data_IF_776968710642
#
_entry.id   IF_776968710642
#
_cell.length_a   1.000
_cell.length_b   1.000
_cell.length_c   1.000
_cell.angle_alpha   90.00
_cell.angle_beta   90.00
_cell.angle_gamma   90.00
#
_symmetry.space_group_name_H-M   'P 1'
#
loop_
_entity.id
_entity.type
_entity.pdbx_description
1 polymer ?
#
# COMPACT_ATOMS: atom_id res chain seq x y z
N UNK A 1 28.01 -12.66 -5.10
CA UNK A 1 26.08 -13.38 -5.05
C UNK A 1 25.25 -12.60 -5.79
N UNK A 2 25.58 -11.18 -5.47
CA UNK A 2 24.08 -10.50 -5.97
C UNK A 2 24.12 -10.53 -7.74
N UNK A 3 25.09 -10.54 -8.08
CA UNK A 3 24.93 -10.76 -9.91
C UNK A 3 24.51 -12.26 -9.84
N UNK A 4 24.90 -13.41 -8.87
CA UNK A 4 24.47 -14.26 -9.34
C UNK A 4 22.63 -14.62 -9.27
N UNK A 5 22.53 -14.07 -8.07
CA UNK A 5 21.13 -14.10 -8.01
C UNK A 5 20.32 -13.01 -8.71
N UNK A 6 20.70 -12.09 -9.18
CA UNK A 6 20.09 -11.47 -10.39
C UNK A 6 20.18 -11.79 -11.61
N UNK A 7 21.36 -12.74 -12.13
CA UNK A 7 21.36 -14.16 -13.21
C UNK A 7 20.62 -14.49 -13.10
N UNK A 8 19.87 -15.44 -11.93
CA UNK A 8 19.49 -16.97 -11.98
C UNK A 8 17.73 -16.31 -11.81
N UNK A 9 17.47 -14.60 -11.38
CA UNK A 9 16.43 -14.39 -11.25
C UNK A 9 16.08 -14.16 -13.03
N UNK A 10 16.71 -13.32 -13.90
CA UNK A 10 16.84 -13.34 -15.02
C UNK A 10 16.54 -14.46 -15.87
N UNK A 11 17.33 -15.77 -15.96
CA UNK A 11 16.74 -16.87 -16.21
C UNK A 11 15.30 -17.61 -15.98
N UNK A 12 15.45 -17.31 -14.76
CA UNK A 12 13.83 -18.13 -14.16
C UNK A 12 12.26 -16.88 -15.12
N UNK A 13 13.14 -15.91 -15.50
CA UNK A 13 11.62 -15.07 -16.08
C UNK A 13 12.07 -15.19 -17.67
N UNK A 14 13.26 -16.00 -17.70
CA UNK A 14 13.35 -15.57 -19.66
C UNK A 14 12.81 -17.42 -19.60
N UNK A 15 12.07 -18.10 -19.00
CA UNK A 15 11.66 -19.38 -18.57
C UNK A 15 12.91 -20.54 -19.02
N UNK A 16 13.78 -19.92 -18.75
CA UNK A 16 15.01 -20.78 -18.60
C UNK A 16 15.38 -21.73 -17.43
N UNK A 17 14.32 -22.13 -16.66
CA UNK A 17 14.06 -22.68 -15.10
C UNK A 17 15.58 -23.53 -14.85
N UNK A 18 16.30 -24.86 -15.73
CA UNK A 18 16.99 -25.74 -15.28
C UNK A 18 18.38 -24.91 -15.00
N UNK A 19 18.63 -23.86 -16.40
CA UNK A 19 19.85 -23.22 -16.05
C UNK A 19 19.83 -21.80 -14.85
N UNK A 20 19.09 -21.96 -14.45
CA UNK A 20 18.29 -20.59 -13.51
C UNK A 20 19.30 -21.42 -11.93
N UNK A 21 18.74 -22.81 -11.62
CA UNK A 21 18.99 -23.73 -10.45
C UNK A 21 20.39 -23.32 -9.93
N UNK A 22 21.20 -23.79 -10.81
CA UNK A 22 22.59 -23.71 -10.48
C UNK A 22 23.01 -22.65 -9.60
N UNK A 23 22.82 -20.88 -10.65
CA UNK A 23 22.77 -19.58 -9.86
C UNK A 23 22.44 -19.36 -8.85
N UNK A 24 20.71 -20.11 -8.29
CA UNK A 24 20.37 -19.72 -7.52
C UNK A 24 20.53 -20.62 -6.38
N UNK A 25 20.74 -22.27 -6.46
CA UNK A 25 21.61 -22.36 -5.06
C UNK A 25 23.42 -22.33 -4.49
N UNK A 26 23.53 -21.60 -5.24
CA UNK A 26 25.03 -21.74 -5.09
C UNK A 26 24.82 -20.50 -4.38
N UNK A 27 24.18 -19.32 -4.47
CA UNK A 27 23.99 -17.93 -4.03
C UNK A 27 22.95 -18.28 -2.67
N UNK A 28 22.00 -19.68 -2.51
CA UNK A 28 21.66 -20.06 -1.79
C UNK A 28 22.48 -20.46 -0.29
N UNK A 29 22.97 -21.20 -0.47
CA UNK A 29 24.12 -22.20 -0.04
C UNK A 29 25.40 -21.34 0.76
N UNK A 30 26.03 -19.99 -0.03
CA UNK A 30 26.76 -19.00 0.22
C UNK A 30 25.81 -18.19 1.51
N UNK A 31 24.65 -18.10 1.64
CA UNK A 31 23.75 -17.18 2.34
C UNK A 31 23.11 -17.41 3.85
N UNK A 32 22.96 -18.78 3.97
CA UNK A 32 21.70 -19.72 5.02
C UNK A 32 22.92 -18.94 6.22
N UNK A 33 24.01 -19.04 6.52
CA UNK A 33 24.41 -18.18 7.37
C UNK A 33 24.13 -16.88 8.20
N UNK A 34 24.26 -15.84 6.73
CA UNK A 34 24.08 -14.73 6.93
C UNK A 34 22.57 -13.86 6.84
N UNK A 35 21.34 -14.03 7.31
CA UNK A 35 20.29 -13.12 7.34
C UNK A 35 20.37 -12.13 6.84
N UNK A 36 21.32 -11.05 6.30
CA UNK A 36 21.31 -10.15 6.01
C UNK A 36 21.78 -9.99 4.50
N UNK A 37 22.61 -10.97 4.12
CA UNK A 37 22.88 -11.51 3.07
C UNK A 37 21.48 -12.39 2.19
N UNK A 38 20.72 -12.97 3.26
CA UNK A 38 19.96 -13.86 2.28
C UNK A 38 18.80 -12.66 2.19
N UNK A 39 18.40 -11.66 2.96
CA UNK A 39 17.53 -10.60 2.86
C UNK A 39 17.39 -9.93 1.69
N UNK A 40 19.21 -9.35 1.04
CA UNK A 40 19.09 -8.83 0.01
C UNK A 40 19.24 -9.78 -1.41
N UNK A 41 19.51 -10.67 -1.00
CA UNK A 41 19.50 -12.02 -1.85
C UNK A 41 17.11 -12.56 -2.71
N UNK A 42 17.03 -12.46 -1.23
CA UNK A 42 15.46 -12.13 -1.66
C UNK A 42 14.72 -10.90 -2.56
N UNK A 43 15.05 -9.70 -1.93
CA UNK A 43 15.06 -8.21 -2.90
C UNK A 43 15.51 -8.65 -4.39
N UNK A 44 16.75 -9.35 -4.54
CA UNK A 44 17.23 -8.78 -5.63
C UNK A 44 16.82 -9.83 -6.56
N UNK A 45 16.38 -11.47 -6.36
CA UNK A 45 15.63 -11.97 -6.71
C UNK A 45 14.08 -11.67 -7.28
N UNK A 46 13.21 -11.34 -5.99
CA UNK A 46 11.82 -10.50 -6.12
C UNK A 46 12.14 -9.66 -7.51
N UNK A 47 13.15 -8.73 -7.22
CA UNK A 47 13.47 -7.39 -8.44
C UNK A 47 13.21 -7.72 -9.79
N UNK A 48 14.20 -8.81 -10.13
CA UNK A 48 14.41 -9.61 -11.07
C UNK A 48 12.51 -10.14 -11.83
N UNK A 49 11.46 -10.20 -11.28
CA UNK A 49 11.08 -10.83 -11.37
C UNK A 49 10.73 -12.29 -11.06
N UNK A 50 11.72 -12.85 -10.44
CA UNK A 50 11.43 -14.48 -9.99
C UNK A 50 10.59 -14.67 -8.48
N UNK A 51 9.81 -13.88 -8.69
CA UNK A 51 8.55 -14.02 -7.60
C UNK A 51 8.77 -15.25 -6.40
N UNK A 52 8.38 -16.64 -7.24
CA UNK A 52 8.56 -18.05 -6.84
C UNK A 52 9.56 -18.53 -5.93
N UNK A 53 10.60 -17.84 -6.44
CA UNK A 53 11.86 -18.13 -5.93
C UNK A 53 12.29 -17.16 -5.26
N UNK A 54 11.91 -16.19 -5.01
CA UNK A 54 12.13 -14.93 -3.91
C UNK A 54 11.69 -15.51 -2.35
N UNK A 55 10.26 -16.10 -2.71
CA UNK A 55 9.64 -16.45 -1.64
C UNK A 55 10.15 -17.31 -0.84
N UNK A 56 11.14 -18.61 -1.54
CA UNK A 56 12.06 -19.63 -0.56
C UNK A 56 12.78 -18.89 0.47
N UNK A 57 13.40 -17.85 -0.21
CA UNK A 57 14.37 -16.82 0.71
C UNK A 57 13.71 -16.07 1.79
N UNK A 58 12.32 -15.84 1.50
CA UNK A 58 11.68 -14.87 2.12
C UNK A 58 11.39 -16.02 3.46
N UNK A 59 11.15 -17.15 3.08
CA UNK A 59 10.72 -18.35 3.94
C UNK A 59 11.51 -18.38 5.01
N UNK A 60 12.59 -18.46 4.37
CA UNK A 60 14.44 -18.80 5.45
C UNK A 60 14.73 -18.03 6.29
N UNK A 61 13.84 -16.02 5.93
CA UNK A 61 14.11 -15.32 6.82
C UNK A 61 13.24 -15.48 8.00
N UNK A 62 11.96 -15.80 7.70
CA UNK A 62 10.81 -16.24 8.60
C UNK A 62 11.34 -16.88 9.48
N UNK A 63 11.75 -18.50 9.04
CA UNK A 63 12.28 -19.31 9.85
C UNK A 63 13.45 -19.35 10.79
N UNK A 64 14.16 -18.31 10.34
CA UNK A 64 15.74 -18.20 11.38
C UNK A 64 16.10 -17.16 12.11
N UNK A 65 15.03 -16.24 11.66
CA UNK A 65 14.78 -14.90 12.74
C UNK A 65 13.97 -15.15 13.80
N UNK A 66 13.63 -13.83 14.20
CA UNK A 66 12.45 -13.72 15.56
C UNK A 66 12.01 -12.40 14.92
N UNK A 67 10.59 -12.36 15.83
CA UNK A 67 10.10 -11.34 15.50
C UNK A 67 10.71 -9.44 15.86
N UNK A 68 11.81 -9.65 16.62
CA UNK A 68 12.43 -8.65 17.14
C UNK A 68 13.52 -8.02 15.82
N UNK A 69 14.11 -9.41 15.16
CA UNK A 69 14.79 -8.90 14.24
C UNK A 69 14.50 -7.95 13.05
N UNK A 70 15.11 -7.19 12.39
CA UNK A 70 14.42 -5.89 11.47
C UNK A 70 14.23 -7.47 10.22
N UNK A 71 15.09 -8.11 10.40
CA UNK A 71 15.46 -8.85 8.55
C UNK A 71 14.29 -9.66 8.59
N UNK A 72 13.60 -9.69 9.73
CA UNK A 72 12.20 -10.90 9.90
C UNK A 72 11.11 -9.95 9.88
N UNK A 73 11.39 -8.26 10.42
CA UNK A 73 10.17 -7.97 10.26
C UNK A 73 9.78 -7.49 8.30
N UNK A 74 10.98 -7.39 7.88
CA UNK A 74 10.82 -7.29 6.31
C UNK A 74 10.23 -8.55 5.60
N UNK A 75 10.96 -9.58 6.08
CA UNK A 75 9.99 -10.65 5.85
C UNK A 75 8.41 -10.75 6.02
N UNK A 76 8.38 -10.42 6.96
CA UNK A 76 6.64 -10.55 7.33
C UNK A 76 6.41 -9.62 6.62
N UNK A 77 6.11 -8.34 6.40
CA UNK A 77 5.93 -7.64 5.51
C UNK A 77 6.07 -8.02 3.98
N UNK A 78 6.94 -8.52 3.27
CA UNK A 78 6.81 -8.98 2.37
C UNK A 78 5.14 -9.94 2.08
N UNK A 79 5.21 -11.44 3.45
CA UNK A 79 4.37 -11.81 3.17
C UNK A 79 2.61 -11.68 3.56
N UNK A 80 2.79 -10.14 4.18
CA UNK A 80 1.97 -9.55 4.54
C UNK A 80 1.48 -8.99 3.07
N UNK A 81 2.02 -8.52 2.08
CA UNK A 81 1.80 -7.58 0.90
C UNK A 81 1.36 -8.93 0.31
N UNK A 82 2.01 -9.74 -0.18
CA UNK A 82 1.82 -11.29 -1.02
C UNK A 82 0.48 -11.52 -0.29
N UNK A 83 0.34 -11.91 0.58
CA UNK A 83 -0.91 -12.47 1.15
C UNK A 83 -2.50 -11.56 0.33
N UNK A 84 -1.90 -10.21 1.25
CA UNK A 84 -3.12 -9.39 0.65
C UNK A 84 -3.68 -9.39 -0.72
N UNK A 85 -2.38 -9.17 -1.90
CA UNK A 85 -2.56 -9.30 -3.35
C UNK A 85 -3.19 -10.72 -3.71
N UNK A 86 -3.22 -12.03 -3.20
CA UNK A 86 -3.61 -12.94 -3.26
C UNK A 86 -5.16 -13.16 -2.51
N UNK A 87 -5.46 -12.35 -1.92
CA UNK A 87 -6.83 -12.35 -0.81
C UNK A 87 -6.50 -13.51 -0.15
N UNK A 88 -5.53 -13.95 0.68
CA UNK A 88 -5.41 -14.08 2.44
C UNK A 88 -5.27 -14.18 3.00
N UNK A 89 -6.54 -13.22 3.31
CA UNK A 89 -6.88 -12.55 4.54
C UNK A 89 -6.47 -12.93 5.68
N UNK A 90 -6.97 -13.80 6.20
CA UNK A 90 -5.99 -14.64 7.61
C UNK A 90 -4.34 -14.47 7.71
N UNK A 91 -4.05 -14.91 6.47
CA UNK A 91 -2.19 -14.87 6.65
C UNK A 91 -2.21 -13.24 6.69
N UNK A 92 -2.72 -12.09 5.69
CA UNK A 92 -2.42 -10.88 5.79
C UNK A 92 -2.94 -10.26 7.11
N UNK A 93 -3.87 -11.41 8.19
CA UNK A 93 -4.20 -10.42 9.15
C UNK A 93 -3.13 -10.65 10.48
N UNK A 94 -2.59 -12.18 10.10
CA UNK A 94 -1.85 -12.32 11.12
C UNK A 94 -0.36 -12.07 11.29
N UNK A 95 0.16 -11.39 9.93
CA UNK A 95 1.42 -10.91 9.56
C UNK A 95 1.63 -8.88 10.36
N UNK A 96 0.24 -8.46 9.86
CA UNK A 96 -0.72 -7.57 10.31
C UNK A 96 -0.41 -7.42 11.72
N UNK A 97 -1.07 -8.54 12.40
CA UNK A 97 -1.10 -8.35 13.93
C UNK A 97 0.66 -8.10 14.63
N UNK A 98 1.64 -9.28 14.18
CA UNK A 98 2.88 -8.86 14.50
C UNK A 98 3.55 -7.67 14.23
N UNK A 99 3.14 -7.13 13.25
CA UNK A 99 3.87 -5.63 12.92
C UNK A 99 3.27 -4.89 13.84
N UNK A 100 1.85 -4.90 14.05
CA UNK A 100 1.35 -3.96 14.82
C UNK A 100 2.19 -4.22 16.30
N UNK A 101 2.23 -5.41 17.03
CA UNK A 101 2.86 -6.02 18.12
C UNK A 101 4.09 -5.36 18.32
N UNK A 102 5.40 -5.74 16.82
CA UNK A 102 6.59 -5.25 16.99
C UNK A 102 6.69 -3.59 17.16
N UNK A 103 5.82 -3.15 16.68
CA UNK A 103 5.74 -1.43 16.62
C UNK A 103 5.63 -0.90 18.23
N UNK A 104 4.90 -1.52 18.91
CA UNK A 104 4.91 -1.37 20.29
C UNK A 104 6.41 -1.69 21.61
N UNK A 105 7.11 -2.43 20.25
CA UNK A 105 8.42 -2.95 21.07
C UNK A 105 9.27 -2.80 20.70
N UNK A 106 9.18 -1.50 19.64
CA UNK A 106 10.62 -1.04 19.25
C UNK A 106 11.08 -0.44 20.00
N UNK A 107 12.61 -0.34 20.05
CA UNK A 107 13.37 0.24 20.51
C UNK A 107 13.13 2.37 20.54
N UNK A 108 12.09 2.79 20.05
CA UNK A 108 12.04 4.48 20.07
C UNK A 108 11.57 4.88 21.40
N UNK A 109 12.49 5.33 21.96
CA UNK A 109 12.18 6.15 22.92
C UNK A 109 10.66 7.27 23.19
N UNK A 110 10.33 7.25 21.75
CA UNK A 110 8.72 7.98 21.21
C UNK A 110 8.17 7.05 20.49
N UNK A 111 6.93 6.60 21.46
CA UNK A 111 6.01 5.63 20.75
C UNK A 111 4.94 6.49 20.03
N UNK A 112 4.93 6.46 18.77
CA UNK A 112 3.66 7.44 18.35
C UNK A 112 2.25 6.42 18.31
N UNK A 113 1.59 6.72 18.98
CA UNK A 113 0.07 6.20 19.24
C UNK A 113 -0.60 5.88 18.26
N UNK A 114 -0.37 7.02 17.34
CA UNK A 114 -1.18 7.28 15.86
C UNK A 114 -0.81 5.93 14.70
N UNK A 115 0.74 5.71 15.02
CA UNK A 115 1.01 4.51 14.00
C UNK A 115 0.88 3.33 14.50
N UNK A 116 0.85 3.23 15.82
CA UNK A 116 0.24 1.59 16.32
C UNK A 116 -1.03 1.08 16.05
N UNK A 117 -2.34 2.93 15.74
CA UNK A 117 -3.52 2.31 15.68
C UNK A 117 -3.91 2.41 14.20
N UNK A 118 -2.85 2.88 13.19
CA UNK A 118 -2.97 2.22 12.11
C UNK A 118 -2.23 1.29 11.83
N UNK A 119 -1.78 0.50 12.24
CA UNK A 119 -1.10 -0.81 12.14
C UNK A 119 -2.18 -1.69 12.74
N UNK A 120 -2.77 -1.58 13.98
CA UNK A 120 -3.89 -2.74 14.40
C UNK A 120 -4.69 -2.37 13.55
N UNK A 121 -5.43 -1.00 12.88
CA UNK A 121 -6.21 -1.07 12.33
C UNK A 121 -6.25 -2.00 10.75
N UNK A 122 -5.39 -1.74 9.99
CA UNK A 122 -4.41 -2.74 8.98
C UNK A 122 -5.25 -3.91 9.26
N UNK A 123 -4.80 -4.53 10.53
CA UNK A 123 -4.83 -5.79 11.21
C UNK A 123 -6.03 -6.08 11.23
N UNK A 124 -7.21 -5.55 12.06
CA UNK A 124 -8.60 -5.43 12.18
C UNK A 124 -9.48 -5.84 10.62
N UNK A 125 -9.30 -4.59 9.49
CA UNK A 125 -9.47 -4.58 8.39
C UNK A 125 -9.15 -6.17 7.51
N UNK A 126 -7.89 -6.67 7.70
CA UNK A 126 -8.32 -7.88 6.85
C UNK A 126 -8.58 -8.65 7.47
N UNK A 127 -8.46 -8.85 9.18
CA UNK A 127 -9.57 -9.95 9.81
C UNK A 127 -10.75 -10.55 9.59
N UNK A 128 -11.58 -8.70 9.30
CA UNK A 128 -13.15 -8.55 9.10
C UNK A 128 -13.11 -9.13 7.80
N UNK A 129 -12.41 -8.41 6.70
CA UNK A 129 -12.31 -9.10 5.46
C UNK A 129 -12.03 -11.01 5.58
N UNK A 130 -11.37 -11.78 6.55
CA UNK A 130 -11.59 -12.66 6.24
C UNK A 130 -12.77 -13.51 6.77
N UNK A 131 -13.11 -13.03 8.04
CA UNK A 131 -14.63 -13.44 8.63
C UNK A 131 -15.47 -12.87 7.47
N UNK A 132 -15.48 -12.15 6.59
CA UNK A 132 -16.58 -11.92 5.06
C UNK A 132 -15.94 -13.14 4.15
N UNK A 133 -15.38 -13.13 3.83
CA UNK A 133 -15.08 -14.67 2.96
C UNK A 133 -15.02 -15.96 3.46
N UNK A 134 -15.30 -16.29 4.96
CA UNK A 134 -16.01 -17.57 5.43
C UNK A 134 -17.33 -17.70 5.98
N UNK A 135 -17.88 -16.00 5.30
CA UNK A 135 -19.56 -16.91 5.31
C UNK A 135 -19.86 -15.77 7.28
N UNK A 136 -19.00 -15.59 8.13
CA UNK A 136 -19.40 -14.61 9.47
C UNK A 136 -19.74 -13.31 9.05
N UNK A 137 -20.37 -12.54 8.13
CA UNK A 137 -20.87 -11.31 7.91
C UNK A 137 -21.00 -10.57 9.33
N UNK A 138 -21.64 -10.91 10.22
CA UNK A 138 -21.97 -10.21 10.80
C UNK A 138 -21.09 -9.53 11.58
N UNK A 139 -20.16 -10.94 12.44
CA UNK A 139 -19.04 -10.17 12.98
C UNK A 139 -17.89 -9.79 12.20
N UNK A 140 -17.30 -9.75 10.91
CA UNK A 140 -17.24 -8.76 10.19
C UNK A 140 -17.85 -7.16 10.09
N UNK A 141 -18.99 -7.33 9.93
CA UNK A 141 -19.67 -6.22 10.12
C UNK A 141 -19.43 -5.32 11.57
N UNK A 142 -18.90 -5.94 12.53
CA UNK A 142 -18.70 -5.14 13.84
C UNK A 142 -17.72 -4.69 13.87
N UNK A 143 -16.26 -6.12 13.33
CA UNK A 143 -15.26 -5.42 13.02
C UNK A 143 -14.65 -4.28 12.59
N UNK A 144 -15.45 -3.83 10.64
CA UNK A 144 -15.28 -2.91 10.37
C UNK A 144 -15.72 -1.20 10.42
N UNK A 145 -16.87 -1.64 11.66
CA UNK A 145 -17.55 -0.28 11.98
C UNK A 145 -16.94 -0.36 13.45
N UNK A 146 -16.17 -0.88 14.61
CA UNK A 146 -15.47 -0.60 15.41
C UNK A 146 -14.03 0.23 15.09
N UNK A 147 -13.46 -0.13 14.10
CA UNK A 147 -12.46 0.03 13.31
C UNK A 147 -12.01 1.52 12.46
N UNK A 148 -13.55 1.68 11.73
CA UNK A 148 -13.98 2.85 11.48
C UNK A 148 -13.93 3.90 11.91
N UNK A 149 -14.67 3.68 13.28
CA UNK A 149 -14.82 4.47 14.45
C UNK A 149 -13.79 5.71 15.01
N UNK A 150 -12.36 4.67 15.06
CA UNK A 150 -11.40 5.03 15.59
C UNK A 150 -10.73 5.71 14.90
N UNK A 151 -10.58 5.57 13.41
CA UNK A 151 -9.77 6.32 12.73
C UNK A 151 -10.42 6.82 11.52
N UNK A 152 -12.08 7.30 11.32
CA UNK A 152 -12.49 7.74 10.67
C UNK A 152 -12.43 9.91 9.74
N UNK A 153 -11.46 9.80 10.58
CA UNK A 153 -10.52 11.39 9.75
C UNK A 153 -9.29 10.71 9.56
N UNK A 154 -8.69 9.71 8.79
CA UNK A 154 -7.30 9.13 8.61
C UNK A 154 -7.36 8.74 7.16
N UNK A 155 -6.05 8.94 6.57
CA UNK A 155 -6.11 9.26 5.24
C UNK A 155 -5.85 7.69 4.58
N UNK A 156 -5.24 6.85 5.83
CA UNK A 156 -5.68 5.38 5.65
C UNK A 156 -6.77 4.86 4.79
N UNK A 157 -8.05 5.34 5.00
CA UNK A 157 -9.62 5.10 4.46
C UNK A 157 -9.51 5.05 3.63
N UNK A 158 -8.85 6.45 2.59
CA UNK A 158 -8.56 6.11 1.03
C UNK A 158 -7.50 5.20 0.66
N UNK A 159 -5.80 4.84 1.32
CA UNK A 159 -5.62 4.40 0.67
C UNK A 159 -5.61 2.76 0.81
N UNK A 160 -6.55 2.06 1.81
CA UNK A 160 -6.82 1.05 2.32
C UNK A 160 -7.81 0.44 2.32
N UNK A 161 -8.91 1.22 3.35
CA UNK A 161 -10.37 1.08 3.82
C UNK A 161 -11.17 0.48 2.54
N UNK A 162 -11.50 1.88 1.70
CA UNK A 162 -12.76 2.22 0.57
C UNK A 162 -12.05 1.32 -0.26
N UNK A 163 -11.24 0.83 -0.82
CA UNK A 163 -10.65 0.02 -2.12
C UNK A 163 -11.04 -1.07 -1.33
N UNK A 164 -10.54 -1.75 -0.31
CA UNK A 164 -11.03 -3.20 -0.18
C UNK A 164 -12.39 -3.55 0.23
N UNK A 165 -13.35 -2.36 0.84
CA UNK A 165 -14.85 -2.74 0.72
C UNK A 165 -15.49 -3.04 -0.29
N UNK A 166 -14.60 -2.27 -1.61
CA UNK A 166 -15.62 -2.17 -2.83
C UNK A 166 -14.69 -3.95 -3.65
N UNK A 167 -13.35 -4.15 -3.21
CA UNK A 167 -13.09 -5.29 -3.82
C UNK A 167 -13.92 -6.35 -3.06
N UNK A 168 -14.51 -6.25 -2.25
CA UNK A 168 -15.18 -7.20 -1.14
C UNK A 168 -16.48 -7.43 -1.44
N UNK A 169 -16.96 -6.04 -2.44
CA UNK A 169 -18.71 -5.60 -2.93
C UNK A 169 -19.51 -5.92 -1.72
N UNK A 170 -18.94 -4.71 -0.53
CA UNK A 170 -19.65 -4.25 0.71
C UNK A 170 -19.74 -2.83 0.41
N UNK A 171 -20.74 -2.25 -0.59
CA UNK A 171 -21.00 -1.38 -1.34
C UNK A 171 -21.81 -0.61 -0.32
N UNK A 172 -22.79 -0.86 0.64
CA UNK A 172 -23.62 -0.16 1.83
C UNK A 172 -22.96 0.11 2.53
N UNK A 173 -21.70 -0.53 3.76
CA UNK A 173 -21.15 -0.29 4.11
C UNK A 173 -19.86 0.48 3.78
N UNK A 174 -19.23 0.96 2.70
CA UNK A 174 -18.41 2.02 2.05
C UNK A 174 -19.28 2.97 1.71
N UNK A 175 -20.53 2.93 1.12
CA UNK A 175 -20.99 4.40 0.71
C UNK A 175 -21.51 4.98 2.11
N UNK A 176 -21.90 4.41 3.41
CA UNK A 176 -22.53 4.74 4.29
C UNK A 176 -21.50 5.38 4.90
N UNK A 177 -20.10 5.08 5.03
CA UNK A 177 -18.98 5.42 5.91
C UNK A 177 -17.76 6.62 4.71
N UNK A 178 -18.22 6.44 3.53
CA UNK A 178 -17.72 7.65 3.15
C UNK A 178 -18.45 8.58 2.94
N UNK A 179 -20.14 8.73 3.16
CA UNK A 179 -21.01 9.78 3.35
C UNK A 179 -20.29 10.66 4.58
N UNK A 180 -19.86 9.59 5.49
CA UNK A 180 -19.92 10.46 6.85
C UNK A 180 -18.62 11.28 6.61
N UNK A 181 -17.12 10.63 6.16
CA UNK A 181 -16.26 11.03 6.04
C UNK A 181 -15.98 12.33 4.79
N UNK A 182 -16.93 12.28 3.81
CA UNK A 182 -16.52 13.33 3.23
C UNK A 182 -17.62 14.03 3.68
N UNK A 183 -18.68 14.42 4.16
CA UNK A 183 -19.40 15.23 4.94
C UNK A 183 -18.15 16.28 5.56
N UNK A 184 -17.73 15.48 6.56
CA UNK A 184 -16.40 16.24 7.33
C UNK A 184 -15.53 17.07 6.68
N UNK A 185 -15.23 16.86 5.92
CA UNK A 185 -14.12 17.31 4.53
C UNK A 185 -14.59 18.50 4.26
N UNK A 186 -16.03 18.61 3.82
CA UNK A 186 -16.48 19.30 3.27
C UNK A 186 -17.20 20.65 4.46
N UNK A 187 -17.03 19.85 5.88
CA UNK A 187 -17.29 21.09 7.17
C UNK A 187 -16.00 21.26 7.29
N UNK A 188 -14.90 20.92 6.66
CA UNK A 188 -13.49 21.48 7.39
C UNK A 188 -13.14 22.64 6.35
N UNK A 189 -13.49 22.32 5.07
CA UNK A 189 -13.11 23.16 3.95
C UNK A 189 -14.08 24.09 4.05
N UNK A 190 -15.28 24.50 4.48
CA UNK A 190 -16.16 25.15 5.04
C UNK A 190 -15.76 26.40 5.66
N UNK A 191 -15.52 25.85 6.93
CA UNK A 191 -14.52 26.42 8.23
C UNK A 191 -13.01 27.03 7.75
N UNK A 192 -12.50 26.14 6.69
CA UNK A 192 -11.04 26.87 6.40
C UNK A 192 -10.83 26.77 5.08
N UNK A 193 -11.70 27.61 4.12
CA UNK A 193 -11.70 28.13 2.99
C UNK A 193 -10.17 28.17 2.40
N UNK A 194 -8.91 28.47 2.65
CA UNK A 194 -8.00 28.62 2.41
C UNK A 194 -6.52 27.26 2.66
N UNK A 195 -7.63 25.89 3.18
CA UNK A 195 -6.60 25.29 4.27
C UNK A 195 -6.64 24.34 2.45
N UNK A 196 -5.66 24.80 1.60
CA UNK A 196 -4.91 23.74 0.31
C UNK A 196 -4.85 22.30 0.60
N UNK A 197 -4.44 21.71 1.53
CA UNK A 197 -4.71 20.21 2.16
C UNK A 197 -5.82 19.59 2.29
N UNK A 198 -6.98 20.36 2.83
CA UNK A 198 -8.13 19.71 2.95
C UNK A 198 -8.99 19.55 1.88
N UNK A 199 -8.30 20.65 0.62
CA UNK A 199 -9.52 20.18 -0.62
C UNK A 199 -8.28 18.86 -1.11
N UNK A 200 -6.89 18.46 -1.65
CA UNK A 200 -6.22 17.68 -1.45
C UNK A 200 -7.04 16.44 -0.81
N UNK A 201 -7.35 16.37 0.38
CA UNK A 201 -7.68 15.29 1.00
C UNK A 201 -8.78 15.14 0.53
N UNK A 202 -9.90 15.85 0.50
CA UNK A 202 -11.26 15.73 0.22
C UNK A 202 -11.02 14.89 -1.22
N UNK A 203 -10.35 15.22 -2.47
CA UNK A 203 -10.44 14.92 -3.63
C UNK A 203 -9.68 13.20 -3.65
N UNK A 204 -8.63 12.88 -3.07
CA UNK A 204 -7.74 12.06 -2.85
C UNK A 204 -8.84 10.99 -2.29
N UNK A 205 -9.65 11.08 -1.42
CA UNK A 205 -10.43 10.58 -0.32
C UNK A 205 -11.81 9.81 -1.33
N UNK A 206 -12.36 11.07 -2.21
CA UNK A 206 -13.29 10.57 -3.08
C UNK A 206 -12.76 10.04 -4.15
N UNK A 207 -11.57 9.89 -4.50
CA UNK A 207 -10.73 9.58 -6.01
C UNK A 207 -10.97 7.44 -5.54
N UNK A 208 -10.07 7.87 -4.64
CA UNK A 208 -10.12 6.50 -3.77
C UNK A 208 -11.42 5.52 -3.70
N UNK A 209 -12.42 6.27 -3.24
CA UNK A 209 -13.64 5.44 -3.11
C UNK A 209 -13.99 5.32 -4.22
N UNK A 210 -14.05 6.18 -5.52
CA UNK A 210 -14.68 6.09 -6.59
C UNK A 210 -16.24 6.77 -6.55
N UNK A 211 -16.22 7.77 -5.10
CA UNK A 211 -17.29 8.60 -5.03
C UNK A 211 -16.96 10.32 -5.56
N UNK A 212 -17.98 10.91 -5.90
CA UNK A 212 -18.42 12.24 -5.76
C UNK A 212 -16.80 13.09 -7.00
N UNK A 213 -16.72 11.91 -8.12
CA UNK A 213 -15.34 12.34 -8.73
C UNK A 213 -15.32 13.38 -9.40
N UNK A 214 -16.76 14.09 -9.51
CA UNK A 214 -16.56 15.53 -10.45
C UNK A 214 -16.23 16.57 -9.43
N UNK A 215 -17.08 16.65 -8.20
CA UNK A 215 -16.36 17.56 -7.22
C UNK A 215 -15.07 17.19 -6.74
N UNK A 216 -14.94 15.95 -6.96
CA UNK A 216 -13.18 15.69 -6.53
C UNK A 216 -12.31 16.40 -7.20
N UNK A 217 -12.54 16.03 -8.82
CA UNK A 217 -11.92 17.20 -9.54
C UNK A 217 -11.81 19.06 -9.62
N UNK A 218 -13.05 19.37 -8.86
CA UNK A 218 -13.10 20.72 -8.79
C UNK A 218 -12.19 20.86 -7.71
N UNK A 219 -12.38 19.88 -6.30
CA UNK A 219 -11.32 20.17 -5.28
C UNK A 219 -9.74 20.40 -5.28
N UNK A 220 -9.49 19.03 -6.12
CA UNK A 220 -7.71 19.18 -6.31
C UNK A 220 -7.55 20.41 -7.81
N UNK A 221 -8.37 20.77 -8.14
CA UNK A 221 -8.20 22.53 -9.12
C UNK A 221 -7.68 23.33 -8.02
N UNK A 222 -8.64 23.32 -7.30
CA UNK A 222 -8.54 24.88 -6.32
C UNK A 222 -7.16 23.94 -5.33
N UNK A 223 -6.83 23.06 -4.58
CA UNK A 223 -5.95 22.73 -4.30
C UNK A 223 -4.48 23.49 -5.29
N UNK A 224 -4.76 23.40 -6.35
CA UNK A 224 -3.61 23.02 -7.60
C UNK A 224 -2.99 24.58 -7.96
N UNK A 225 -4.40 25.42 -8.07
CA UNK A 225 -4.53 26.92 -7.91
C UNK A 225 -3.80 27.51 -6.63
N UNK A 226 -3.56 27.02 -5.51
CA UNK A 226 -2.84 27.29 -4.47
C UNK A 226 -1.42 26.97 -4.23
N UNK A 227 -1.36 25.91 -4.72
CA UNK A 227 0.09 25.39 -4.42
C UNK A 227 0.47 24.23 -5.96
N UNK A 228 0.57 24.74 -6.92
CA UNK A 228 0.54 24.88 -8.39
C UNK A 228 1.91 23.33 -8.72
N UNK A 229 2.75 23.37 -7.79
CA UNK A 229 3.55 22.23 -8.15
C UNK A 229 3.68 21.40 -6.64
N UNK A 230 3.24 21.11 -6.37
CA UNK A 230 2.97 20.33 -5.11
C UNK A 230 2.86 18.73 -5.78
N UNK A 231 3.93 17.83 -5.37
CA UNK A 231 4.08 16.53 -6.35
C UNK A 231 2.34 15.85 -5.75
N UNK A 232 2.30 15.67 -4.62
CA UNK A 232 1.40 15.09 -3.69
C UNK A 232 0.16 15.62 -4.51
N UNK A 233 -0.07 16.48 -4.86
CA UNK A 233 -1.25 17.36 -5.56
C UNK A 233 -1.82 16.88 -6.83
N UNK A 234 -0.65 16.85 -7.67
CA UNK A 234 -0.36 16.44 -8.63
C UNK A 234 -0.66 14.42 -9.11
N UNK A 235 -0.20 14.29 -8.42
CA UNK A 235 -0.60 12.70 -7.77
C UNK A 235 -2.22 12.52 -7.50
N UNK A 236 -2.70 13.28 -6.54
CA UNK A 236 -4.30 13.55 -6.72
C UNK A 236 -5.13 13.08 -7.74
N UNK A 237 -4.54 14.36 -8.49
CA UNK A 237 -4.69 14.95 -9.70
C UNK A 237 -5.11 13.81 -10.75
N UNK A 238 -3.99 12.99 -11.03
CA UNK A 238 -3.77 11.73 -11.77
C UNK A 238 -5.10 10.68 -11.10
N UNK A 239 -4.71 10.57 -9.64
CA UNK A 239 -6.07 9.57 -9.19
C UNK A 239 -6.96 9.69 -9.84
N UNK A 240 -7.69 11.25 -9.39
CA UNK A 240 -8.98 11.26 -9.97
C UNK A 240 -9.34 11.11 -10.89
N UNK A 241 -8.53 11.33 -12.12
CA UNK A 241 -8.28 11.02 -13.30
C UNK A 241 -8.54 9.61 -14.42
N UNK A 242 -7.62 8.94 -13.07
CA UNK A 242 -7.49 6.62 -13.28
C UNK A 242 -9.01 6.57 -12.64
N UNK A 243 -9.42 7.04 -11.52
CA UNK A 243 -10.88 6.80 -11.05
C UNK A 243 -11.87 7.24 -12.23
N UNK A 244 -11.69 8.24 -13.06
CA UNK A 244 -12.59 8.90 -14.05
C UNK A 244 -12.50 8.08 -15.56
N UNK A 245 -12.11 7.09 -15.10
CA UNK A 245 -11.40 6.27 -16.57
C UNK A 245 -10.56 6.96 -17.47
N UNK A 246 -9.81 7.94 -17.21
CA UNK A 246 -9.54 8.68 -18.27
C UNK A 246 -7.97 8.02 -17.76
N UNK A 247 -7.41 7.01 -18.43
CA UNK A 247 -5.35 7.10 -18.22
C UNK A 247 -4.53 7.48 -19.05
N UNK A 248 -5.15 8.59 -19.90
CA UNK A 248 -4.15 9.21 -20.75
C UNK A 248 -4.02 10.49 -19.35
N UNK A 249 -4.49 11.29 -19.30
CA UNK A 249 -4.47 12.08 -18.18
C UNK A 249 -4.10 11.76 -17.13
N UNK A 250 -4.11 10.75 -16.24
CA UNK A 250 -3.98 9.99 -15.66
C UNK A 250 -2.15 9.78 -14.90
N UNK A 251 -1.77 9.10 -16.51
CA UNK A 251 -0.07 9.30 -16.56
C UNK A 251 0.46 10.70 -16.91
N UNK A 252 0.02 11.55 -17.77
CA UNK A 252 0.74 12.92 -17.62
C UNK A 252 0.19 13.70 -16.19
N UNK A 253 -0.49 13.58 -15.79
CA UNK A 253 -0.34 14.21 -14.68
C UNK A 253 0.57 13.71 -13.28
N UNK A 254 0.71 12.17 -13.52
CA UNK A 254 1.54 11.64 -12.66
C UNK A 254 3.12 11.90 -13.00
N UNK A 255 3.48 11.92 -14.27
CA UNK A 255 4.38 11.90 -14.64
C UNK A 255 5.22 13.39 -14.20
N UNK A 256 3.54 14.46 -14.29
CA UNK A 256 4.41 15.62 -13.45
C UNK A 256 5.05 15.48 -11.70
N UNK A 257 3.76 14.77 -11.22
CA UNK A 257 3.85 14.87 -9.98
C UNK A 257 5.55 14.03 -9.32
N UNK A 258 6.07 12.93 -10.48
CA UNK A 258 6.97 12.07 -10.33
C UNK A 258 8.07 13.18 -10.67
N UNK A 259 8.14 14.31 -11.67
CA UNK A 259 9.08 15.27 -11.55
C UNK A 259 9.35 16.40 -10.58
N UNK A 260 7.83 16.61 -10.17
CA UNK A 260 7.93 17.77 -9.49
C UNK A 260 8.68 17.27 -7.82
N UNK A 261 8.68 16.06 -7.16
CA UNK A 261 9.30 15.26 -6.62
C UNK A 261 10.63 15.50 -6.43
N UNK A 262 11.33 15.59 -7.54
CA UNK A 262 13.00 15.38 -7.84
C UNK A 262 13.37 17.16 -7.64
N UNK A 263 12.60 17.94 -7.99
CA UNK A 263 12.90 19.13 -7.83
C UNK A 263 12.71 19.93 -6.37
N UNK A 264 11.48 19.33 -5.60
CA UNK A 264 11.30 19.43 -3.84
C UNK A 264 12.24 18.92 -2.75
N UNK A 265 13.21 18.32 -3.51
CA UNK A 265 14.19 17.52 -2.56
C UNK A 265 13.22 16.26 -1.84
N UNK A 266 12.19 16.24 -1.71
CA UNK A 266 11.33 15.26 -0.89
C UNK A 266 12.02 13.83 -0.58
N UNK A 267 11.92 13.15 0.40
CA UNK A 267 12.65 12.19 1.02
C UNK A 267 12.77 11.01 -0.53
N UNK A 268 13.58 10.02 -0.26
CA UNK A 268 13.51 9.22 -1.71
C UNK A 268 12.71 8.20 -1.54
N UNK A 269 12.02 8.29 -0.32
CA UNK A 269 10.71 7.23 -0.12
C UNK A 269 9.20 7.67 -0.92
N UNK A 270 9.36 9.08 -0.66
CA UNK A 270 8.16 9.82 -1.08
C UNK A 270 8.45 9.55 -2.78
N UNK A 271 9.49 9.92 -3.80
CA UNK A 271 9.29 9.31 -5.15
C UNK A 271 9.75 8.06 -5.35
N UNK A 272 9.75 7.11 -4.61
CA UNK A 272 9.22 5.30 -4.63
C UNK A 272 7.74 5.28 -4.54
N UNK A 273 7.25 5.88 -3.79
CA UNK A 273 5.41 5.64 -3.94
C UNK A 273 5.11 6.63 -5.25
N UNK A 274 5.28 7.28 -5.67
CA UNK A 274 4.77 8.52 -6.96
C UNK A 274 5.06 7.31 -8.09
N UNK A 275 6.22 6.94 -8.48
CA UNK A 275 7.18 5.57 -9.60
C UNK A 275 5.82 4.67 -9.34
N UNK A 276 5.48 3.95 -7.93
CA UNK A 276 4.08 3.05 -8.56
C UNK A 276 3.55 3.29 -8.36
N UNK A 277 2.87 4.35 -7.96
CA UNK A 277 1.48 4.65 -8.67
C UNK A 277 1.60 5.19 -10.43
N UNK A 278 2.66 5.66 -10.79
CA UNK A 278 2.62 6.09 -12.02
C UNK A 278 2.56 4.60 -13.05
N UNK A 279 3.16 3.69 -12.41
CA UNK A 279 3.51 2.20 -13.23
C UNK A 279 1.77 1.32 -13.12
N UNK A 280 0.99 1.54 -11.90
CA UNK A 280 -0.19 1.33 -11.63
C UNK A 280 -0.70 1.72 -12.54
N UNK A 281 -0.95 3.36 -12.51
CA UNK A 281 -1.84 4.09 -13.87
C UNK A 281 -1.61 3.42 -15.97
N UNK A 282 -0.29 2.81 -15.45
CA UNK A 282 0.69 2.64 -16.94
C UNK A 282 -0.40 1.11 -17.06
N UNK A 283 0.22 0.24 -16.34
CA UNK A 283 -0.61 -1.04 -16.21
C UNK A 283 -1.82 -1.83 -15.46
N UNK A 284 -2.05 -1.19 -14.60
CA UNK A 284 -3.04 -1.35 -13.50
C UNK A 284 -4.56 -1.23 -14.30
N UNK A 285 -5.99 -2.44 -13.55
CA UNK A 285 -7.12 -2.01 -14.04
C UNK A 285 -7.50 -0.93 -13.48
N UNK A 286 -8.75 -0.26 -13.90
CA UNK A 286 -9.40 0.48 -13.64
C UNK A 286 -9.95 0.32 -12.29
N UNK A 287 -10.18 1.20 -11.18
CA UNK A 287 -10.83 0.81 -10.20
C UNK A 287 -12.69 0.62 -10.58
N UNK A 288 -13.04 -0.92 -10.19
CA UNK A 288 -14.61 -1.04 -10.34
C UNK A 288 -15.46 0.54 -8.99
N UNK A 289 -16.61 1.27 -9.70
CA UNK A 289 -17.26 1.92 -8.97
C UNK A 289 -17.89 1.67 -7.78
#
# INVERSE_FOLDING_TARGET
LHYLALYGGVLVRADRIEESARPLETVETFSLDEPIRLLRLAIDVERSGAVREAEGFWRKLIMTGGPSDWYWQTAASYFAKHARHNKQWRVAAAFAEVDAMQYLKGRSTTINPVGFIRKRFIADLYRALALHQEGNTEEAMKLFRSSFEILNGDGILADDYFPLLREAGLVEEHDRNFKIVYQRLQESIDAYPRAHNTYNSAAWMASRACRELPDAHEKIRKALSMRPRQAAYLDTMAEVWFAKRNREEAIAWSRKAVQESFHGGSSSDAGVGLREQYDRFFSGEFPVP
#
